data_IF_048276589639
#
_entry.id   IF_048276589639
#
_cell.length_a   1.000
_cell.length_b   1.000
_cell.length_c   1.000
_cell.angle_alpha   90.00
_cell.angle_beta   90.00
_cell.angle_gamma   90.00
#
_symmetry.space_group_name_H-M   'P 1'
#
loop_
_entity.id
_entity.type
_entity.pdbx_description
1 polymer ?
#
# COMPACT_ATOMS: atom_id res chain seq x y z
N UNK A 1 -14.13 -12.35 -17.39
CA UNK A 1 -13.78 -11.18 -17.40
C UNK A 1 -13.04 -10.64 -16.24
N UNK A 2 -11.70 -10.52 -15.91
CA UNK A 2 -11.23 -9.67 -14.97
C UNK A 2 -12.00 -8.23 -14.66
N UNK A 3 -11.66 -7.93 -13.12
CA UNK A 3 -11.90 -6.36 -13.08
C UNK A 3 -11.22 -5.49 -13.69
N UNK A 4 -11.86 -4.38 -13.91
CA UNK A 4 -10.83 -3.20 -14.33
C UNK A 4 -10.31 -2.70 -13.49
N UNK A 5 -9.44 -2.03 -13.65
CA UNK A 5 -8.50 -1.17 -13.27
C UNK A 5 -9.28 0.16 -12.07
N UNK A 6 -8.64 0.48 -11.10
CA UNK A 6 -8.78 1.71 -10.64
C UNK A 6 -8.48 3.20 -11.80
N UNK A 7 -9.56 3.77 -12.06
CA UNK A 7 -8.54 4.95 -12.86
C UNK A 7 -9.68 5.71 -13.15
N UNK A 8 -9.43 6.79 -13.59
CA UNK A 8 -10.32 8.37 -14.36
C UNK A 8 -11.03 8.68 -13.44
N UNK A 9 -12.79 8.83 -13.57
CA UNK A 9 -13.49 9.34 -13.00
C UNK A 9 -13.96 8.28 -11.57
N UNK A 10 -13.86 7.31 -11.80
CA UNK A 10 -14.05 6.09 -10.52
C UNK A 10 -12.58 6.11 -9.07
N UNK A 11 -11.66 6.40 -10.06
CA UNK A 11 -10.81 6.47 -9.05
C UNK A 11 -10.96 8.21 -8.06
N UNK A 12 -11.25 9.66 -8.59
CA UNK A 12 -11.40 10.47 -7.81
C UNK A 12 -12.60 10.50 -7.13
N UNK A 13 -13.23 9.78 -7.48
CA UNK A 13 -14.82 9.56 -6.74
C UNK A 13 -14.22 8.69 -5.37
N UNK A 14 -13.39 7.93 -5.38
CA UNK A 14 -12.63 6.83 -4.27
C UNK A 14 -11.87 7.38 -3.27
N UNK A 15 -11.31 8.31 -4.20
CA UNK A 15 -10.42 9.12 -3.44
C UNK A 15 -11.12 10.31 -2.54
N UNK A 16 -11.98 10.83 -3.12
CA UNK A 16 -12.86 12.39 -2.75
C UNK A 16 -14.09 11.66 -1.39
N UNK A 17 -13.80 10.49 -1.91
CA UNK A 17 -14.80 10.00 -0.49
C UNK A 17 -14.38 9.12 0.76
N UNK A 18 -13.16 8.93 0.57
CA UNK A 18 -12.13 8.31 1.40
C UNK A 18 -11.57 9.40 2.20
N UNK A 19 -10.94 10.61 1.49
CA UNK A 19 -9.91 11.34 1.63
C UNK A 19 -10.58 12.53 1.02
N UNK A 20 -11.67 13.21 1.59
CA UNK A 20 -12.29 14.82 0.94
C UNK A 20 -10.82 15.67 1.12
N UNK A 21 -11.68 17.11 0.30
CA UNK A 21 -10.18 17.96 0.02
C UNK A 21 -9.85 17.83 1.51
N UNK A 22 -8.70 18.87 1.80
CA UNK A 22 -7.67 19.35 2.74
C UNK A 22 -8.29 19.87 4.08
N UNK A 23 -9.49 20.79 3.43
CA UNK A 23 -10.09 21.74 4.25
C UNK A 23 -10.40 21.12 5.52
N UNK A 24 -10.00 21.32 6.72
CA UNK A 24 -10.28 21.12 8.14
C UNK A 24 -9.18 20.26 8.76
N UNK A 25 -8.16 19.97 7.95
CA UNK A 25 -6.92 19.51 8.73
C UNK A 25 -5.60 20.25 9.04
N UNK A 26 -5.22 20.34 10.36
CA UNK A 26 -4.17 20.90 10.47
C UNK A 26 -3.34 21.18 10.00
N UNK A 27 -2.35 19.82 9.84
CA UNK A 27 -1.21 19.70 9.12
C UNK A 27 -1.30 20.13 7.50
N UNK A 28 -2.61 18.95 6.88
CA UNK A 28 -2.48 18.65 5.46
C UNK A 28 -1.83 18.21 4.65
N UNK A 29 -1.59 17.30 5.73
CA UNK A 29 -0.99 15.79 5.00
C UNK A 29 -1.97 14.78 5.58
N UNK A 30 -1.57 13.80 4.15
CA UNK A 30 -2.08 12.66 4.14
C UNK A 30 -1.37 11.10 3.98
N UNK A 31 -1.46 10.12 4.51
CA UNK A 31 -0.48 9.26 4.63
C UNK A 31 -1.39 8.24 4.05
N UNK A 32 -0.58 7.55 2.98
CA UNK A 32 -1.17 6.84 1.99
C UNK A 32 -0.23 5.18 2.19
N UNK A 33 -0.76 4.41 2.45
CA UNK A 33 0.43 2.84 3.04
C UNK A 33 0.15 1.85 2.11
N UNK A 34 1.12 1.40 1.45
CA UNK A 34 1.12 -0.41 0.83
C UNK A 34 0.54 -1.13 2.41
N UNK A 35 0.43 -2.14 1.45
CA UNK A 35 0.26 -3.38 2.83
C UNK A 35 0.88 -4.48 2.86
N UNK A 36 0.71 -5.62 2.01
CA UNK A 36 1.77 -6.89 1.78
C UNK A 36 3.24 -6.51 1.91
N UNK A 37 3.96 -6.98 3.08
CA UNK A 37 4.96 -6.29 3.26
C UNK A 37 5.60 -5.13 3.44
N UNK A 38 4.79 -4.45 3.46
CA UNK A 38 5.05 -2.85 4.32
C UNK A 38 4.21 -2.92 5.52
N UNK A 39 3.14 -3.08 5.61
CA UNK A 39 2.40 -3.20 7.48
C UNK A 39 2.83 -4.44 7.78
N UNK A 40 2.63 -5.56 6.87
CA UNK A 40 3.35 -6.74 7.38
C UNK A 40 4.73 -7.20 7.38
N UNK A 41 5.09 -8.32 7.34
CA UNK A 41 6.19 -8.42 6.73
C UNK A 41 5.60 -9.97 5.78
N UNK A 42 4.47 -10.02 5.80
CA UNK A 42 3.58 -11.26 5.57
C UNK A 42 3.15 -10.70 3.50
N UNK A 43 2.71 -11.60 2.78
CA UNK A 43 2.78 -11.40 1.32
C UNK A 43 1.24 -12.16 1.80
N UNK A 44 0.39 -11.53 1.70
CA UNK A 44 -0.87 -12.19 2.06
C UNK A 44 -2.16 -12.91 0.80
N UNK A 45 -1.68 -12.41 -0.41
CA UNK A 45 -1.99 -12.64 -1.59
C UNK A 45 -1.87 -14.20 -1.94
N UNK A 46 -0.11 -14.26 -1.45
CA UNK A 46 0.68 -15.65 -1.48
C UNK A 46 0.22 -16.59 -0.77
N UNK A 47 0.00 -16.15 0.52
CA UNK A 47 -0.46 -17.00 1.29
C UNK A 47 -2.18 -17.63 1.17
N UNK A 48 -2.88 -16.78 0.76
CA UNK A 48 -4.21 -17.23 0.24
C UNK A 48 -3.91 -18.26 -0.81
N UNK A 49 -2.91 -17.55 -1.92
CA UNK A 49 -2.89 -18.35 -3.28
C UNK A 49 -2.37 -19.89 -3.01
N UNK A 50 -1.72 -19.77 -2.00
CA UNK A 50 -0.43 -21.34 -1.89
C UNK A 50 -1.74 -21.98 -1.19
N UNK A 51 -2.43 -21.72 -0.31
CA UNK A 51 -3.47 -22.57 0.58
C UNK A 51 -5.39 -22.75 -1.13
N UNK A 52 -5.38 -22.37 -1.85
CA UNK A 52 -5.85 -22.37 -2.84
C UNK A 52 -5.54 -22.82 -4.02
N UNK A 53 -4.04 -23.42 -4.15
CA UNK A 53 -3.34 -23.15 -5.28
C UNK A 53 -3.33 -22.39 -6.46
N UNK A 54 -3.03 -21.29 -6.34
CA UNK A 54 -2.86 -20.52 -7.61
C UNK A 54 -2.07 -19.68 -7.80
N UNK A 55 -0.41 -19.80 -6.99
CA UNK A 55 0.42 -18.95 -6.98
C UNK A 55 1.22 -19.28 -8.07
N UNK A 56 1.82 -20.62 -8.59
CA UNK A 56 2.13 -20.49 -9.82
C UNK A 56 1.16 -20.40 -11.06
N UNK A 57 -0.05 -19.79 -11.26
CA UNK A 57 -0.39 -19.60 -12.03
C UNK A 57 -0.70 -17.90 -11.79
N UNK A 58 -0.99 -17.33 -10.61
CA UNK A 58 -0.51 -16.09 -10.49
C UNK A 58 1.02 -15.90 -11.54
N UNK A 59 1.96 -16.14 -10.80
CA UNK A 59 3.33 -15.87 -10.70
C UNK A 59 3.24 -15.89 -12.66
N UNK A 60 3.14 -17.22 -13.08
CA UNK A 60 2.83 -16.77 -14.70
C UNK A 60 2.65 -15.90 -15.42
N UNK A 61 1.17 -15.26 -14.91
CA UNK A 61 0.52 -13.77 -15.40
C UNK A 61 1.16 -12.52 -15.37
N UNK A 62 2.05 -12.79 -14.25
CA UNK A 62 3.23 -11.57 -13.80
C UNK A 62 4.62 -11.46 -15.07
N UNK A 63 5.02 -13.27 -15.11
CA UNK A 63 6.13 -12.86 -15.38
C UNK A 63 5.93 -13.08 -17.29
N UNK A 64 4.79 -12.93 -17.75
CA UNK A 64 4.20 -13.04 -19.02
C UNK A 64 3.77 -11.50 -19.67
N UNK A 65 2.83 -11.40 -18.45
CA UNK A 65 2.64 -9.28 -18.28
C UNK A 65 3.30 -7.85 -18.22
N UNK A 66 4.29 -8.75 -17.31
CA UNK A 66 4.48 -7.56 -16.25
C UNK A 66 3.65 -7.15 -15.55
N UNK A 67 4.28 -6.07 -14.87
CA UNK A 67 3.31 -5.56 -13.49
C UNK A 67 2.08 -4.33 -14.15
N UNK A 68 2.05 -4.55 -15.20
CA UNK A 68 1.13 -3.65 -16.48
C UNK A 68 -0.69 -3.93 -15.64
N UNK A 69 -1.30 -2.80 -15.89
CA UNK A 69 -3.01 -3.08 -15.45
C UNK A 69 -3.55 -3.97 -16.04
N UNK A 70 -3.21 -4.84 -17.52
CA UNK A 70 -3.81 -6.00 -17.85
C UNK A 70 -3.37 -7.45 -17.02
N UNK A 71 -1.97 -7.23 -16.08
CA UNK A 71 -1.72 -7.95 -15.34
C UNK A 71 -2.67 -8.61 -14.10
N UNK A 72 -3.18 -7.45 -13.44
CA UNK A 72 -3.84 -7.26 -12.07
C UNK A 72 -5.47 -7.71 -12.44
N UNK A 73 -5.85 -7.28 -13.47
CA UNK A 73 -6.93 -7.65 -14.02
C UNK A 73 -7.04 -8.95 -14.61
N UNK A 74 -6.08 -9.76 -15.35
CA UNK A 74 -5.75 -11.43 -14.98
C UNK A 74 -5.83 -12.07 -13.84
N UNK A 75 -5.07 -11.54 -13.20
CA UNK A 75 -4.95 -11.97 -11.73
C UNK A 75 -6.41 -11.97 -11.32
N UNK A 76 -7.43 -10.79 -10.82
CA UNK A 76 -8.44 -10.73 -10.42
C UNK A 76 -9.49 -11.92 -11.30
N UNK A 77 -9.21 -12.36 -12.51
CA UNK A 77 -9.76 -13.44 -12.87
C UNK A 77 -9.58 -14.87 -12.87
N UNK A 78 -8.26 -14.72 -12.21
CA UNK A 78 -8.20 -16.16 -11.61
C UNK A 78 -9.05 -15.99 -10.02
N UNK A 79 -8.50 -14.81 -9.23
CA UNK A 79 -9.18 -15.42 -7.93
C UNK A 79 -10.45 -15.36 -8.07
N UNK A 80 -11.14 -14.58 -9.44
CA UNK A 80 -13.13 -14.63 -9.20
C UNK A 80 -13.17 -16.27 -9.66
N UNK A 81 -12.25 -17.12 -10.10
CA UNK A 81 -13.11 -18.05 -11.02
C UNK A 81 -12.59 -19.14 -9.17
N UNK A 82 -12.11 -18.56 -8.40
CA UNK A 82 -12.20 -19.57 -6.80
C UNK A 82 -14.01 -19.30 -6.48
N UNK A 83 -14.59 -20.23 -5.59
CA UNK A 83 -15.84 -19.79 -4.77
C UNK A 83 -15.77 -19.23 -4.23
N UNK A 84 -16.01 -18.53 -3.63
CA UNK A 84 -16.75 -16.88 -2.99
C UNK A 84 -16.60 -17.58 -1.70
N UNK A 85 -16.98 -18.42 -1.49
CA UNK A 85 -16.81 -19.49 0.06
C UNK A 85 -15.48 -19.66 0.01
N UNK A 86 -15.10 -20.73 -0.09
CA UNK A 86 -13.73 -20.92 -0.51
C UNK A 86 -12.96 -19.97 -0.08
N UNK A 87 -12.77 -18.73 -1.20
CA UNK A 87 -11.92 -17.93 -0.77
C UNK A 87 -12.06 -16.84 0.35
N UNK A 88 -13.13 -16.86 0.70
CA UNK A 88 -13.56 -16.05 2.03
C UNK A 88 -12.96 -17.17 3.17
N UNK A 89 -13.29 -18.26 3.21
CA UNK A 89 -13.09 -18.67 4.11
C UNK A 89 -10.76 -18.36 4.41
N UNK A 90 -10.67 -18.29 3.24
CA UNK A 90 -8.77 -18.35 3.51
C UNK A 90 -8.51 -16.91 3.64
N UNK A 91 -9.69 -16.39 3.58
CA UNK A 91 -9.25 -14.37 3.96
C UNK A 91 -9.07 -14.53 5.73
N UNK A 92 -9.89 -14.95 5.88
CA UNK A 92 -10.45 -15.28 7.38
C UNK A 92 -9.28 -15.75 7.94
N UNK A 93 -8.69 -16.96 7.59
CA UNK A 93 -7.84 -17.82 8.28
C UNK A 93 -6.49 -16.99 7.70
N UNK A 94 -6.02 -16.63 6.73
CA UNK A 94 -4.58 -15.87 6.75
C UNK A 94 -4.75 -14.27 7.22
N UNK A 95 -5.81 -13.85 7.59
CA UNK A 95 -6.08 -12.56 8.64
C UNK A 95 -6.31 -12.82 9.91
N UNK A 96 -6.34 -14.05 10.38
CA UNK A 96 -6.15 -14.21 11.69
C UNK A 96 -4.52 -14.63 12.21
N UNK A 97 -3.28 -15.15 10.92
CA UNK A 97 -2.51 -15.31 11.10
C UNK A 97 -1.33 -14.05 10.91
N UNK A 98 -1.75 -13.13 10.29
CA UNK A 98 -0.90 -11.76 9.74
C UNK A 98 -0.39 -10.74 10.81
N UNK A 99 0.64 -10.82 11.26
CA UNK A 99 0.20 -9.18 12.11
C UNK A 99 0.69 -8.19 11.83
N UNK A 100 0.80 -6.92 12.38
CA UNK A 100 0.90 -5.78 11.61
C UNK A 100 2.66 -5.51 12.68
N UNK A 101 3.37 -4.84 11.87
CA UNK A 101 4.80 -4.77 12.03
C UNK A 101 4.16 -3.75 13.58
N UNK A 102 5.11 -3.74 14.48
CA UNK A 102 4.98 -2.69 15.89
C UNK A 102 5.41 -1.70 15.43
N UNK A 103 6.15 -1.46 14.87
CA UNK A 103 6.71 0.33 13.99
C UNK A 103 5.09 0.87 13.37
N UNK A 104 4.28 -0.22 12.84
CA UNK A 104 3.53 0.92 12.42
C UNK A 104 2.07 1.10 12.98
N UNK A 105 2.26 0.12 14.25
CA UNK A 105 1.06 -0.19 15.74
C UNK A 105 1.53 1.48 16.53
N UNK A 106 2.74 1.86 16.34
CA UNK A 106 3.40 2.94 16.94
C UNK A 106 3.25 4.35 16.14
N UNK A 107 3.54 4.06 15.03
CA UNK A 107 2.92 5.02 13.92
C UNK A 107 1.79 5.24 13.86
N UNK A 108 0.51 4.47 13.54
CA UNK A 108 -0.60 4.63 13.78
C UNK A 108 -1.35 5.23 14.54
N UNK A 109 -0.87 4.86 15.41
CA UNK A 109 -1.44 5.28 17.17
C UNK A 109 -0.89 6.85 17.70
N UNK A 110 -0.19 7.19 16.97
CA UNK A 110 0.12 8.70 17.09
C UNK A 110 -0.38 9.53 16.19
N UNK A 111 -0.68 9.11 14.73
CA UNK A 111 -1.03 10.15 13.79
C UNK A 111 -2.18 9.62 14.01
N UNK A 112 -3.18 8.26 13.80
CA UNK A 112 -4.48 8.83 13.64
C UNK A 112 -5.49 9.49 14.48
N UNK A 113 -6.25 10.24 13.99
CA UNK A 113 -7.14 11.52 14.21
C UNK A 113 -6.36 12.94 14.01
N UNK A 114 -4.96 12.76 13.88
CA UNK A 114 -4.45 14.32 13.58
C UNK A 114 -4.33 13.98 11.90
N UNK A 115 -3.81 13.15 11.09
CA UNK A 115 -4.34 13.13 9.73
C UNK A 115 -4.91 12.01 8.89
N UNK A 116 -4.98 12.11 7.87
CA UNK A 116 -6.12 11.06 7.28
C UNK A 116 -5.01 10.07 7.22
N UNK A 117 -5.51 8.60 6.91
CA UNK A 117 -4.31 7.72 6.59
C UNK A 117 -5.51 7.07 5.60
N UNK A 118 -4.51 6.40 4.53
CA UNK A 118 -5.35 5.25 3.80
C UNK A 118 -4.55 4.09 3.21
N UNK A 119 -4.94 3.08 3.59
CA UNK A 119 -4.22 1.58 2.94
C UNK A 119 -4.68 1.49 1.39
N UNK A 120 -3.12 1.54 0.30
CA UNK A 120 -3.62 1.30 -0.99
C UNK A 120 -2.87 -0.14 -1.43
N UNK A 121 -3.72 -1.13 -1.84
CA UNK A 121 -3.04 -2.61 -1.98
C UNK A 121 -3.35 -2.72 -3.22
N UNK A 122 -2.59 -3.53 -4.10
CA UNK A 122 -2.60 -4.00 -4.84
C UNK A 122 -3.04 -5.87 -4.60
N UNK A 123 -3.15 -6.23 -3.12
CA UNK A 123 -4.05 -7.55 -3.05
C UNK A 123 -5.22 -7.70 -2.47
N UNK A 124 -5.39 -8.57 -1.63
CA UNK A 124 -6.70 -8.30 -1.05
C UNK A 124 -7.11 -8.02 0.03
N UNK A 125 -8.17 -6.62 -0.02
CA UNK A 125 -8.00 -5.85 0.98
C UNK A 125 -9.00 -6.10 2.04
N UNK A 126 -9.96 -7.31 1.80
CA UNK A 126 -10.36 -7.67 3.19
C UNK A 126 -9.51 -8.63 4.33
N UNK A 127 -8.69 -8.97 4.50
CA UNK A 127 -7.79 -8.93 5.25
C UNK A 127 -6.81 -7.86 5.93
N UNK A 128 -6.74 -7.26 4.89
CA UNK A 128 -5.92 -5.60 5.96
C UNK A 128 -7.12 -5.15 6.45
N UNK A 129 -8.26 -4.66 5.84
CA UNK A 129 -9.38 -4.35 6.91
C UNK A 129 -9.41 -5.00 8.24
N UNK A 130 -9.80 -6.28 8.52
CA UNK A 130 -9.16 -7.19 9.27
C UNK A 130 -7.95 -6.79 10.52
N UNK A 131 -7.05 -6.70 9.72
CA UNK A 131 -5.86 -6.95 10.75
C UNK A 131 -5.86 -5.65 11.67
N UNK A 132 -5.67 -4.37 10.52
CA UNK A 132 -5.99 -3.03 10.97
C UNK A 132 -7.65 -2.41 12.29
N UNK A 133 -8.36 -3.39 11.90
CA UNK A 133 -9.32 -3.39 12.83
C UNK A 133 -8.70 -4.34 13.99
N UNK A 134 -8.24 -5.57 14.15
CA UNK A 134 -7.72 -6.37 14.88
C UNK A 134 -6.89 -5.42 15.68
N UNK A 135 -6.44 -4.33 15.41
CA UNK A 135 -5.14 -3.47 16.38
C UNK A 135 -5.61 -2.69 16.57
N UNK A 136 -7.00 -2.11 16.57
CA UNK A 136 -7.78 -1.26 17.20
C UNK A 136 -7.75 0.06 16.13
N UNK A 137 -7.59 -0.40 14.67
CA UNK A 137 -7.37 1.15 13.87
C UNK A 137 -8.72 1.40 12.98
N UNK A 138 -9.31 0.84 13.63
CA UNK A 138 -11.34 0.80 13.21
C UNK A 138 -11.22 2.17 12.20
N UNK A 139 -11.46 2.12 11.04
CA UNK A 139 -12.38 2.86 9.83
C UNK A 139 -11.06 3.84 8.82
N UNK A 140 -9.94 3.18 9.48
CA UNK A 140 -8.63 3.74 8.12
C UNK A 140 -9.38 2.53 7.00
N UNK A 141 -9.84 3.46 5.84
CA UNK A 141 -9.80 3.34 4.18
C UNK A 141 -8.91 2.40 3.73
N UNK A 142 -9.57 1.07 2.98
CA UNK A 142 -8.23 0.32 2.64
C UNK A 142 -9.01 -0.09 1.22
N UNK A 143 -8.16 0.46 0.43
CA UNK A 143 -8.86 0.63 -1.43
C UNK A 143 -7.33 -0.06 -1.92
N UNK A 144 -8.12 -1.40 -2.75
CA UNK A 144 -7.72 -2.43 -3.11
C UNK A 144 -8.71 -3.38 -3.75
N UNK A 145 -8.15 -4.60 -4.44
CA UNK A 145 -9.29 -5.56 -4.91
C UNK A 145 -8.94 -6.41 -6.00
N UNK A 146 -9.52 -7.97 -5.21
CA UNK A 146 -8.80 -9.18 -6.53
C UNK A 146 -10.27 -9.87 -6.91
N UNK A 147 -10.93 -10.17 -6.21
CA UNK A 147 -12.28 -10.94 -6.61
C UNK A 147 -13.24 -10.10 -6.95
N UNK A 148 -14.35 -10.80 -8.32
CA UNK A 148 -15.25 -9.69 -8.75
C UNK A 148 -16.86 -9.62 -7.98
N UNK A 149 -16.83 -10.71 -7.47
CA UNK A 149 -18.03 -10.78 -6.47
C UNK A 149 -17.72 -9.91 -5.50
N UNK A 150 -16.64 -9.66 -4.49
CA UNK A 150 -16.34 -8.77 -3.55
C UNK A 150 -15.94 -7.48 -3.71
N UNK A 151 -15.44 -6.95 -4.73
CA UNK A 151 -14.65 -5.47 -5.19
C UNK A 151 -15.11 -5.42 -6.74
N UNK A 152 -14.96 -4.01 -6.55
CA UNK A 152 -15.80 -3.13 -7.42
C UNK A 152 -14.20 -3.18 -9.01
N UNK A 153 -13.17 -2.74 -8.43
CA UNK A 153 -12.18 -2.58 -9.18
C UNK A 153 -10.54 -3.32 -8.74
N UNK A 154 -9.84 -3.31 -9.16
CA UNK A 154 -8.57 -3.96 -8.79
C UNK A 154 -7.54 -2.65 -8.68
N UNK A 155 -6.27 -2.30 -7.89
CA UNK A 155 -5.58 -1.17 -7.95
C UNK A 155 -4.03 -1.99 -8.60
N UNK A 156 -3.84 -1.58 -9.89
CA UNK A 156 -2.79 -1.65 -10.16
C UNK A 156 -1.20 -0.81 -9.52
N UNK A 157 -0.54 -1.13 -10.28
CA UNK A 157 0.98 0.06 -9.72
C UNK A 157 0.57 1.18 -10.44
N UNK A 158 0.03 1.70 -11.27
CA UNK A 158 -0.18 2.92 -12.07
C UNK A 158 -1.16 2.98 -11.11
N UNK A 159 -2.18 2.86 -10.77
CA UNK A 159 -3.92 3.16 -9.90
C UNK A 159 -2.79 3.53 -8.53
N UNK A 160 -1.75 2.95 -7.98
CA UNK A 160 -1.23 2.94 -7.02
C UNK A 160 -0.70 4.96 -7.18
N UNK A 161 -0.20 5.19 -8.65
CA UNK A 161 0.38 6.58 -8.60
C UNK A 161 -0.59 7.41 -8.63
N UNK A 162 -1.55 7.29 -9.55
CA UNK A 162 -3.05 7.66 -10.10
C UNK A 162 -3.37 8.38 -8.82
N UNK A 163 -3.91 7.50 -8.08
CA UNK A 163 -4.38 7.88 -6.20
C UNK A 163 -3.79 9.12 -5.68
N UNK A 164 -2.65 8.77 -5.89
CA UNK A 164 -1.49 10.21 -5.01
C UNK A 164 -1.44 11.01 -5.70
N UNK A 165 -1.78 11.21 -6.91
CA UNK A 165 -1.62 12.44 -8.18
C UNK A 165 -2.87 13.24 -7.23
N UNK A 166 -4.19 12.59 -7.61
CA UNK A 166 -5.13 12.87 -7.49
C UNK A 166 -5.89 13.42 -5.98
N UNK A 167 -4.67 13.36 -4.94
CA UNK A 167 -4.79 13.23 -3.61
C UNK A 167 -4.06 14.68 -3.48
N UNK A 168 -2.79 14.64 -4.38
CA UNK A 168 -1.87 16.28 -4.29
C UNK A 168 -2.98 17.33 -4.87
N UNK A 169 -3.40 16.72 -6.24
CA UNK A 169 -5.14 17.93 -6.96
C UNK A 169 -5.93 18.40 -5.71
N UNK A 170 -6.00 17.54 -4.71
CA UNK A 170 -7.33 17.70 -3.92
C UNK A 170 -6.74 18.72 -3.05
N UNK A 171 -5.02 19.34 -3.12
CA UNK A 171 -4.49 20.19 -1.91
C UNK A 171 -3.75 19.23 -0.54
N UNK A 172 -3.74 17.91 -0.60
CA UNK A 172 -2.66 17.07 0.25
C UNK A 172 -1.03 17.47 -0.17
N UNK A 173 -0.36 17.51 1.18
CA UNK A 173 0.76 16.85 0.97
C UNK A 173 0.84 15.44 1.31
N UNK A 174 1.23 14.54 0.48
CA UNK A 174 1.65 12.82 0.87
C UNK A 174 2.33 12.63 0.80
N UNK A 175 2.38 11.82 1.90
CA UNK A 175 3.46 10.79 2.52
C UNK A 175 2.65 9.42 1.65
N UNK A 176 3.92 8.54 1.26
CA UNK A 176 3.56 7.19 0.72
C UNK A 176 4.85 6.35 1.31
N UNK A 177 4.27 5.02 1.45
CA UNK A 177 5.21 3.59 2.05
C UNK A 177 5.09 2.80 1.22
N UNK A 178 5.99 1.94 1.16
CA UNK A 178 5.93 0.93 0.39
C UNK A 178 7.20 0.31 0.10
N UNK A 179 7.39 -1.15 -0.41
CA UNK A 179 8.38 -2.27 -0.19
C UNK A 179 8.91 -2.71 -2.01
N UNK A 180 7.62 -2.44 -2.76
CA UNK A 180 8.27 -3.39 -3.97
C UNK A 180 8.32 -2.56 -5.29
N UNK A 181 8.47 -2.69 -6.33
CA UNK A 181 8.59 -1.75 -7.62
C UNK A 181 6.71 -1.70 -8.00
N UNK A 182 6.14 -2.42 -7.12
CA UNK A 182 5.16 -2.08 -7.66
C UNK A 182 4.30 -0.76 -6.95
N UNK A 183 4.89 -0.30 -5.99
CA UNK A 183 4.46 0.73 -5.59
C UNK A 183 5.56 2.31 -5.17
N UNK A 184 6.34 1.96 -6.66
CA UNK A 184 7.09 2.91 -7.24
C UNK A 184 6.39 4.01 -7.60
N UNK A 185 5.03 3.79 -8.75
CA UNK A 185 4.60 5.01 -9.13
C UNK A 185 4.04 6.01 -7.99
N UNK A 186 3.19 5.31 -6.61
CA UNK A 186 3.08 6.11 -5.63
C UNK A 186 3.91 7.04 -4.98
N UNK A 187 4.60 6.25 -4.19
CA UNK A 187 6.24 6.79 -3.96
C UNK A 187 6.91 7.75 -4.66
N UNK A 188 7.20 7.60 -6.24
CA UNK A 188 7.12 9.08 -6.99
C UNK A 188 6.31 9.78 -7.12
N UNK A 189 5.17 9.57 -7.18
CA UNK A 189 4.10 10.74 -6.93
C UNK A 189 4.29 11.57 -6.02
N UNK A 190 4.34 10.90 -4.91
CA UNK A 190 4.32 11.97 -3.48
C UNK A 190 5.12 12.73 -2.82
N UNK A 191 4.68 13.51 -2.17
CA UNK A 191 5.78 14.84 -1.92
C UNK A 191 7.22 13.80 -1.06
N UNK A 192 7.01 13.22 -0.37
CA UNK A 192 7.94 12.18 0.40
C UNK A 192 7.52 10.85 0.58
N UNK A 193 8.27 10.16 0.14
CA UNK A 193 8.49 8.77 0.13
C UNK A 193 9.31 8.15 1.61
N UNK A 194 8.77 6.98 2.14
CA UNK A 194 9.10 6.26 3.02
C UNK A 194 9.30 4.53 2.13
N UNK A 195 10.51 4.44 2.24
CA UNK A 195 10.89 3.08 1.16
C UNK A 195 10.51 1.97 2.78
N UNK A 196 9.77 0.68 2.76
CA UNK A 196 9.62 -0.02 3.91
C UNK A 196 10.67 -1.53 3.41
N UNK A 197 12.12 -2.01 3.41
CA UNK A 197 12.41 -2.98 2.98
C UNK A 197 11.33 -4.37 3.06
N UNK A 198 11.25 -4.88 2.09
CA UNK A 198 10.64 -6.51 2.95
C UNK A 198 12.12 -7.12 3.69
N UNK A 199 11.95 -8.49 4.26
CA UNK A 199 13.19 -9.02 4.78
C UNK A 199 14.33 -9.54 3.48
N UNK A 200 14.41 -9.17 2.19
CA UNK A 200 15.38 -9.25 1.41
C UNK A 200 16.00 -8.11 0.69
N UNK A 201 15.76 -6.79 1.90
CA UNK A 201 15.61 -5.37 1.50
C UNK A 201 15.53 -4.80 0.55
N UNK A 202 14.19 -5.56 -0.41
CA UNK A 202 13.93 -5.09 -1.46
C UNK A 202 14.84 -3.95 -2.85
N UNK A 203 15.63 -4.59 -3.33
CA UNK A 203 16.82 -3.91 -3.72
C UNK A 203 16.69 -3.56 -5.12
N UNK A 204 15.55 -3.90 -5.57
CA UNK A 204 15.12 -3.28 -7.22
C UNK A 204 14.43 -1.90 -6.90
N UNK A 205 13.53 -2.10 -5.57
CA UNK A 205 13.00 -0.88 -5.28
C UNK A 205 14.02 0.28 -4.77
N UNK A 206 14.72 -0.14 -3.54
CA UNK A 206 16.14 0.42 -3.46
C UNK A 206 16.99 1.37 -4.33
N UNK A 207 17.60 0.33 -5.63
CA UNK A 207 17.95 0.68 -6.68
C UNK A 207 17.35 1.68 -7.78
N UNK A 208 16.22 1.52 -7.68
CA UNK A 208 15.24 2.13 -7.93
C UNK A 208 15.23 3.82 -7.91
N UNK A 209 15.17 3.82 -6.47
CA UNK A 209 15.00 5.02 -5.54
C UNK A 209 16.00 5.58 -5.56
N UNK A 210 16.82 5.17 -5.34
CA UNK A 210 18.61 5.98 -5.36
C UNK A 210 18.61 6.34 -6.68
N UNK A 211 18.70 6.03 -7.77
CA UNK A 211 18.88 6.83 -9.26
C UNK A 211 18.09 7.66 -9.34
N UNK A 212 16.34 7.81 -9.04
CA UNK A 212 15.64 8.99 -8.84
C UNK A 212 16.11 9.92 -8.61
N UNK A 213 16.93 9.94 -7.77
CA UNK A 213 17.43 11.38 -6.93
C UNK A 213 15.89 12.30 -6.11
N UNK A 214 15.11 11.49 -6.06
CA UNK A 214 13.93 11.33 -5.38
C UNK A 214 14.41 12.63 -3.61
N UNK A 215 14.56 13.69 -3.81
CA UNK A 215 14.89 14.79 -2.71
C UNK A 215 14.05 14.50 -1.22
N UNK A 216 12.99 13.23 -1.13
CA UNK A 216 12.44 13.01 0.09
C UNK A 216 12.30 11.52 -0.10
N UNK A 217 13.46 11.08 -0.51
CA UNK A 217 12.92 9.39 0.24
C UNK A 217 13.20 9.14 1.60
N UNK A 218 12.75 8.18 2.37
CA UNK A 218 13.32 7.88 3.51
C UNK A 218 13.08 6.57 3.61
N UNK A 219 14.13 5.69 3.97
CA UNK A 219 14.53 4.59 4.75
C UNK A 219 13.92 4.57 5.99
N UNK A 220 12.57 3.82 6.01
CA UNK A 220 12.30 3.54 7.39
C UNK A 220 12.80 2.51 8.23
N UNK A 221 13.43 2.79 9.11
CA UNK A 221 14.38 1.51 9.73
C UNK A 221 13.00 0.49 9.84
N UNK A 222 12.92 -0.63 9.65
CA UNK A 222 12.26 -2.09 9.88
C UNK A 222 12.83 -2.96 10.35
N UNK A 223 13.05 -3.61 11.60
CA UNK A 223 13.73 -5.33 11.44
C UNK A 223 15.31 -5.18 11.22
N UNK A 224 15.22 -3.94 11.84
CA UNK A 224 16.88 -3.69 12.01
C UNK A 224 17.86 -3.62 10.60
N UNK A 225 16.78 -3.21 9.75
CA UNK A 225 17.68 -3.21 8.79
C UNK A 225 18.14 -2.05 8.20
N UNK A 226 19.35 -1.53 7.71
CA UNK A 226 20.16 -0.66 7.43
C UNK A 226 20.71 -0.39 5.86
N UNK A 227 20.55 0.67 5.20
CA UNK A 227 21.36 0.93 3.69
C UNK A 227 21.86 2.30 3.90
N UNK A 228 23.04 2.60 3.26
CA UNK A 228 23.87 3.35 3.44
C UNK A 228 23.77 4.74 2.28
N UNK A 229 23.15 4.24 1.45
CA UNK A 229 22.58 4.74 0.21
C UNK A 229 21.64 5.20 0.30
N UNK A 230 20.88 5.39 1.39
CA UNK A 230 19.88 6.01 1.75
C UNK A 230 19.48 6.87 3.14
N UNK A 231 18.94 8.46 2.78
CA UNK A 231 18.68 9.03 4.42
C UNK A 231 17.81 7.42 5.18
N UNK A 232 18.25 7.44 6.52
CA UNK A 232 17.42 6.73 6.95
C UNK A 232 16.28 7.34 8.47
N UNK A 233 15.23 7.12 8.74
CA UNK A 233 14.16 7.50 10.15
C UNK A 233 13.93 5.92 11.04
N UNK A 234 14.04 6.32 12.08
CA UNK A 234 13.68 5.42 13.28
C UNK A 234 11.52 5.73 13.06
N UNK A 235 10.95 4.40 13.32
CA UNK A 235 9.73 4.65 13.74
C UNK A 235 9.24 5.93 14.48
N UNK A 236 9.87 5.99 15.38
CA UNK A 236 9.57 7.36 16.21
C UNK A 236 9.61 8.83 15.81
N UNK A 237 10.45 8.97 14.65
CA UNK A 237 10.51 9.72 14.14
C UNK A 237 9.84 10.25 12.50
N UNK A 238 9.17 9.07 12.24
CA UNK A 238 7.97 9.24 11.67
C UNK A 238 6.35 10.44 11.51
N UNK A 239 6.13 9.82 13.08
CA UNK A 239 4.94 10.97 13.42
C UNK A 239 5.29 12.44 13.10
N UNK A 240 6.61 12.59 13.02
CA UNK A 240 7.18 14.51 13.24
C UNK A 240 7.08 14.85 11.80
N UNK A 241 8.13 13.83 10.98
CA UNK A 241 8.45 13.84 9.52
C UNK A 241 6.65 14.05 8.43
N UNK A 242 5.62 13.48 8.91
CA UNK A 242 4.30 13.76 8.65
C UNK A 242 3.73 14.82 8.99
N UNK A 243 4.08 15.14 10.26
CA UNK A 243 3.62 16.67 10.47
C UNK A 243 4.16 17.69 10.31
N UNK A 244 5.25 17.30 9.68
CA UNK A 244 6.11 18.40 8.90
C UNK A 244 5.93 17.95 7.49
N UNK A 245 4.94 17.65 7.08
CA UNK A 245 4.65 17.12 5.04
C UNK A 245 5.93 16.88 4.37
N UNK A 246 6.95 15.83 5.16
CA UNK A 246 7.65 15.36 4.83
C UNK A 246 9.42 16.25 4.50
N UNK A 247 9.22 17.94 5.25
CA UNK A 247 9.91 18.62 4.69
C UNK A 247 11.54 18.58 5.93
N UNK A 248 11.51 17.50 6.53
CA UNK A 248 12.80 17.28 7.11
C UNK A 248 13.40 16.05 7.21
N UNK A 249 13.32 15.26 5.77
CA UNK A 249 14.11 14.45 5.26
C UNK A 249 15.08 15.37 4.66
N UNK A 250 16.08 15.28 5.52
CA UNK A 250 17.52 16.52 5.46
C UNK A 250 18.11 15.98 3.91
N UNK A 251 18.62 17.14 3.38
CA UNK A 251 19.86 17.04 2.01
C UNK A 251 20.78 16.45 2.60
#
# INVERSE_FOLDING_TARGET
MGLATLAGAELVHEVVRHLPRRNGHAYGVCLVLDADRTLSIEDTGRSVGAALGLNDQIRSIFERLGYEDDAFSAVSAVWSAVDVSAYSSEIERVAESVALRDCWQQILGDVLGEVPVVVLTAGIPQIWRKVLERHGFLGVPVLGGSHSALDDYVVSARAKGDVVRALRDEGWLVLAAGDSCVDLPMLAAADAALFVPDSKGSPALRAALADMKMASVCHLIVDEQRFDDLDSCLPSDVPQLIFQGGMNIAN
#
